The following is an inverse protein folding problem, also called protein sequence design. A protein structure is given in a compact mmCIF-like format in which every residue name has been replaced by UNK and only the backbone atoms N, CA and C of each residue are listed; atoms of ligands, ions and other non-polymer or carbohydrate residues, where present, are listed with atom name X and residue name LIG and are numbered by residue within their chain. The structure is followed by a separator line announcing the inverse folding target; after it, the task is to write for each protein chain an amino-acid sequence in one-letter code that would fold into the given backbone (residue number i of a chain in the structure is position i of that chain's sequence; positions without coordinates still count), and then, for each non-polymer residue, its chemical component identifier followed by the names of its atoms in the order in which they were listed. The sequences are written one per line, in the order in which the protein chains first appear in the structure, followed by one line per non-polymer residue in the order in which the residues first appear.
data_IF_381355336824
#
_entry.id   IF_381355336824
#
_cell.length_a   1.000
_cell.length_b   1.000
_cell.length_c   1.000
_cell.angle_alpha   90.00
_cell.angle_beta   90.00
_cell.angle_gamma   90.00
#
_symmetry.space_group_name_H-M   'P 1'
#
loop_
_entity.id
_entity.type
_entity.pdbx_description
1 polymer ?
#
# COMPACT_ATOMS: atom_id res chain seq x y z
N UNK A 1 -9.76 0.52 11.42
CA UNK A 1 -8.59 1.39 10.99
C UNK A 1 -8.76 2.31 9.71
N UNK A 2 -8.49 3.87 10.28
CA UNK A 2 -8.95 4.60 9.04
C UNK A 2 -7.29 4.53 8.41
N UNK A 3 -7.59 5.25 7.09
CA UNK A 3 -6.02 5.44 6.46
C UNK A 3 -6.80 6.92 5.84
N UNK A 4 -5.05 7.77 6.03
CA UNK A 4 -4.83 8.86 4.74
C UNK A 4 -4.28 8.60 3.41
N UNK A 5 -4.00 8.15 2.38
CA UNK A 5 -3.46 7.89 1.46
C UNK A 5 -2.51 9.36 1.27
N UNK A 6 -1.48 9.65 1.37
CA UNK A 6 -0.64 10.91 1.36
C UNK A 6 -0.36 10.80 -0.28
N UNK A 7 -0.06 9.81 -1.00
CA UNK A 7 0.59 9.48 -2.04
C UNK A 7 0.57 8.07 -2.98
N UNK A 8 -0.08 8.01 -3.76
CA UNK A 8 0.17 6.62 -4.23
C UNK A 8 0.60 6.50 -5.97
N UNK A 9 1.30 5.60 -6.20
CA UNK A 9 1.97 5.35 -7.41
C UNK A 9 2.00 4.18 -8.26
N UNK A 10 1.65 3.77 -9.26
CA UNK A 10 1.42 2.58 -9.81
C UNK A 10 2.29 2.42 -11.02
N UNK A 11 3.00 1.72 -11.23
CA UNK A 11 4.19 1.54 -12.69
C UNK A 11 3.42 0.00 -12.69
N UNK A 12 3.81 0.00 -14.59
CA UNK A 12 3.92 -1.45 -14.96
C UNK A 12 5.05 -1.83 -16.33
N UNK A 13 5.40 -2.58 -16.01
CA UNK A 13 6.58 -3.25 -16.47
C UNK A 13 6.54 -4.56 -16.90
N UNK A 14 6.99 -5.23 -18.22
CA UNK A 14 6.77 -6.68 -18.90
C UNK A 14 7.54 -7.27 -18.28
N UNK A 15 8.29 -7.10 -17.69
CA UNK A 15 9.40 -8.16 -16.74
C UNK A 15 8.56 -8.25 -15.27
N UNK A 16 8.08 -7.19 -14.23
CA UNK A 16 8.13 -7.61 -13.26
C UNK A 16 6.70 -6.79 -12.74
N UNK A 17 5.34 -7.07 -14.30
CA UNK A 17 4.30 -6.80 -13.79
C UNK A 17 3.86 -5.50 -13.45
N UNK A 18 2.87 -5.45 -12.36
CA UNK A 18 2.32 -4.03 -12.06
C UNK A 18 2.81 -4.32 -10.48
N UNK A 19 3.78 -2.49 -10.09
CA UNK A 19 4.13 -2.47 -8.72
C UNK A 19 3.44 -0.94 -8.37
N UNK A 20 2.80 -1.25 -7.48
CA UNK A 20 1.94 -0.24 -6.45
C UNK A 20 2.94 0.50 -5.20
N UNK A 21 3.32 1.86 -5.33
CA UNK A 21 3.81 2.43 -3.93
C UNK A 21 2.79 2.99 -3.34
N UNK A 22 2.38 3.13 -1.79
CA UNK A 22 1.50 3.65 -1.34
C UNK A 22 2.04 4.47 0.34
N UNK A 23 2.33 5.29 -0.03
CA UNK A 23 2.33 6.46 1.33
C UNK A 23 1.09 7.06 1.66
N UNK A 24 1.22 6.29 3.48
CA UNK A 24 0.10 7.02 3.83
C UNK A 24 -0.21 6.89 5.42
N UNK A 25 -0.83 7.56 5.61
CA UNK A 25 -0.92 7.82 7.41
C UNK A 25 -1.78 7.25 7.92
N UNK A 26 -2.13 6.51 9.59
CA UNK A 26 -2.89 6.10 10.19
C UNK A 26 -3.66 7.13 11.14
N UNK A 27 -5.35 7.09 11.10
CA UNK A 27 -5.26 8.20 12.39
C UNK A 27 -5.05 7.36 13.25
N UNK A 28 -4.42 8.15 14.25
CA UNK A 28 -4.14 7.97 15.67
C UNK A 28 -2.51 7.75 15.78
N UNK A 29 -1.46 6.92 14.52
CA UNK A 29 -0.53 7.11 14.59
C UNK A 29 0.63 8.17 14.77
N UNK A 30 1.82 7.79 14.98
CA UNK A 30 2.53 8.93 14.86
C UNK A 30 3.81 8.79 13.23
N UNK A 31 3.71 8.45 13.02
CA UNK A 31 4.69 7.89 11.61
C UNK A 31 3.61 7.62 10.62
N UNK A 32 3.67 7.99 9.68
CA UNK A 32 3.50 7.47 8.01
C UNK A 32 4.12 6.25 7.64
N UNK A 33 3.10 5.34 6.83
CA UNK A 33 3.55 4.18 6.32
C UNK A 33 3.71 4.00 5.35
N UNK A 34 4.52 3.47 4.35
CA UNK A 34 4.55 3.17 2.94
C UNK A 34 4.43 1.65 2.51
N UNK A 35 3.29 1.06 2.02
CA UNK A 35 2.96 -0.13 1.49
C UNK A 35 3.70 -0.08 0.22
N UNK A 36 4.19 -1.52 -0.50
CA UNK A 36 4.00 -1.50 -1.72
C UNK A 36 3.78 -2.73 -2.05
N UNK A 37 3.08 -3.09 -3.22
CA UNK A 37 1.94 -3.81 -3.36
C UNK A 37 2.58 -4.24 -4.91
N UNK A 38 2.80 -5.82 -4.93
CA UNK A 38 3.33 -6.18 -6.46
C UNK A 38 2.19 -7.34 -7.02
N UNK A 39 2.16 -7.81 -8.03
CA UNK A 39 1.30 -8.57 -9.10
C UNK A 39 1.33 -8.74 -10.19
N UNK A 40 2.25 -9.82 -11.05
CA UNK A 40 2.16 -10.26 -12.08
C UNK A 40 1.58 -10.18 -13.17
N UNK A 41 0.08 -10.17 -12.85
CA UNK A 41 -1.02 -9.87 -13.68
C UNK A 41 -1.89 -9.10 -13.46
N UNK A 42 -1.75 -7.83 -12.24
CA UNK A 42 -2.76 -7.03 -11.74
C UNK A 42 -3.96 -7.09 -11.56
N UNK A 43 -4.44 -8.68 -11.37
CA UNK A 43 -5.79 -9.40 -11.17
C UNK A 43 -5.63 -9.26 -9.62
N UNK A 44 -5.08 -10.72 -9.23
CA UNK A 44 -4.74 -11.66 -8.31
C UNK A 44 -3.41 -11.65 -8.08
N UNK A 45 -3.33 -12.40 -7.06
CA UNK A 45 -2.10 -13.07 -5.76
C UNK A 45 -1.09 -11.29 -5.91
N UNK A 46 -1.86 -10.58 -5.46
CA UNK A 46 -0.76 -9.45 -4.60
C UNK A 46 -0.17 -9.84 -3.60
N UNK A 47 1.01 -9.63 -4.07
CA UNK A 47 2.10 -9.61 -2.62
C UNK A 47 2.43 -7.97 -1.85
N UNK A 48 2.66 -7.97 -1.02
CA UNK A 48 3.11 -6.93 -0.17
C UNK A 48 4.32 -6.42 0.50
N UNK A 49 4.80 -5.58 0.82
CA UNK A 49 5.81 -5.13 1.69
C UNK A 49 5.65 -4.29 2.53
N UNK A 50 5.44 -4.24 4.23
CA UNK A 50 4.63 -2.75 4.71
C UNK A 50 6.52 -2.33 5.55
N UNK A 51 6.17 -0.98 5.16
CA UNK A 51 7.98 -0.08 5.70
C UNK A 51 7.38 0.86 6.30
N UNK A 52 8.39 1.68 6.82
CA UNK A 52 7.85 2.99 8.04
C UNK A 52 8.65 4.00 6.86
N UNK A 53 7.37 5.16 6.54
CA UNK A 53 7.40 5.92 5.58
C UNK A 53 9.11 7.00 5.34
N UNK A 54 9.04 7.22 6.84
CA UNK A 54 10.67 7.94 7.21
C UNK A 54 11.41 7.82 8.11
N UNK A 55 10.45 7.39 9.55
CA UNK A 55 10.93 7.47 10.93
C UNK A 55 10.89 5.61 11.36
N UNK A 56 11.46 5.00 11.67
CA UNK A 56 11.33 3.91 12.56
C UNK A 56 10.04 4.05 13.70
N UNK A 57 8.78 3.61 13.34
CA UNK A 57 7.65 3.98 14.47
C UNK A 57 7.58 2.77 15.60
N UNK A 58 6.33 2.65 16.01
CA UNK A 58 6.03 1.67 17.03
C UNK A 58 5.83 0.46 16.21
N UNK A 59 6.67 -0.83 16.56
CA UNK A 59 6.58 -2.09 16.46
C UNK A 59 5.23 -2.64 16.11
N UNK A 60 4.59 -2.54 17.80
CA UNK A 60 3.18 -2.75 17.48
C UNK A 60 1.99 -2.06 16.40
N UNK A 61 1.93 -0.80 16.20
CA UNK A 61 1.37 -0.09 15.17
C UNK A 61 1.79 -0.34 14.00
N UNK A 62 2.63 -1.08 13.42
CA UNK A 62 2.98 -1.72 12.10
C UNK A 62 2.39 -3.01 11.89
N UNK A 63 2.20 -3.46 12.89
CA UNK A 63 2.24 -4.87 13.12
C UNK A 63 0.81 -5.30 12.89
N UNK A 64 0.11 -3.89 13.46
CA UNK A 64 -1.75 -4.08 13.43
C UNK A 64 -1.86 -3.60 12.22
N UNK A 65 -0.93 -2.75 11.55
CA UNK A 65 -1.16 -2.57 10.00
C UNK A 65 -0.78 -3.76 9.30
N UNK A 66 0.08 -4.42 9.74
CA UNK A 66 0.54 -5.70 8.50
C UNK A 66 -0.55 -6.63 8.93
N UNK A 67 -1.17 -7.08 9.91
CA UNK A 67 -2.21 -8.12 9.98
C UNK A 67 -3.32 -7.60 9.57
N UNK A 68 -3.93 -6.11 9.60
CA UNK A 68 -5.09 -5.84 8.86
C UNK A 68 -4.67 -5.52 7.15
N UNK A 69 -3.54 -5.64 6.88
CA UNK A 69 -3.68 -5.90 5.26
C UNK A 69 -3.65 -7.33 5.43
N UNK A 70 -3.17 -8.49 6.08
CA UNK A 70 -3.36 -9.46 5.76
C UNK A 70 -4.79 -10.36 6.22
N UNK A 71 -5.58 -9.64 6.85
CA UNK A 71 -6.81 -10.25 7.34
C UNK A 71 -8.32 -9.48 6.52
N UNK A 72 -7.72 -8.57 5.97
CA UNK A 72 -9.11 -7.60 5.66
C UNK A 72 -8.70 -6.94 4.06
N UNK A 73 -9.54 -7.91 3.59
CA UNK A 73 -9.20 -7.95 1.67
C UNK A 73 -9.73 -6.33 1.43
N UNK A 74 -10.62 -5.86 1.94
CA UNK A 74 -11.71 -4.71 2.03
C UNK A 74 -10.69 -2.91 2.33
N UNK A 75 -9.53 -3.73 3.48
CA UNK A 75 -8.82 -2.83 3.66
C UNK A 75 -7.55 -2.99 2.88
N UNK A 76 -7.21 -3.57 2.19
CA UNK A 76 -6.05 -4.23 1.46
C UNK A 76 -6.81 -3.56 -0.22
N UNK A 77 -7.96 -3.89 -0.31
CA UNK A 77 -8.05 -3.16 -2.16
C UNK A 77 -8.02 -1.86 -1.80
N UNK A 78 -8.13 -0.82 -0.81
CA UNK A 78 -8.14 0.47 -0.73
C UNK A 78 -6.92 0.89 -1.45
N UNK A 79 -5.55 0.39 -1.21
CA UNK A 79 -4.57 0.90 -1.83
C UNK A 79 -4.12 0.11 -2.88
N UNK A 80 -4.74 -1.56 -3.66
CA UNK A 80 -4.73 -1.65 -4.72
C UNK A 80 -5.55 -0.19 -6.08
N UNK A 81 -6.91 0.16 -5.38
CA UNK A 81 -7.37 1.27 -5.94
C UNK A 81 -6.93 2.55 -6.06
N UNK A 82 -6.25 2.68 -5.20
CA UNK A 82 -5.26 4.12 -5.49
C UNK A 82 -4.16 3.83 -5.69
N UNK A 83 -3.31 3.01 -6.14
CA UNK A 83 -2.28 2.89 -7.32
C UNK A 83 -2.97 2.85 -8.13
N UNK A 84 -3.71 1.85 -8.70
CA UNK A 84 -4.53 1.85 -9.72
C UNK A 84 -4.69 2.99 -10.52
N UNK A 85 -5.33 4.11 -9.77
CA UNK A 85 -6.41 5.37 -10.10
C UNK A 85 -4.79 6.02 -10.57
N UNK A 86 -4.09 6.09 -9.97
CA UNK A 86 -2.46 6.94 -10.11
C UNK A 86 -1.84 6.38 -11.83
N UNK A 87 -1.86 5.11 -11.95
CA UNK A 87 -1.92 4.59 -13.08
C UNK A 87 -2.91 5.44 -14.17
N UNK A 88 -4.04 5.70 -14.40
CA UNK A 88 -4.81 5.94 -15.00
C UNK A 88 -4.88 7.74 -14.94
N UNK A 89 -4.47 8.38 -14.36
CA UNK A 89 -4.04 9.60 -14.17
C UNK A 89 -2.87 9.86 -14.75
N UNK A 90 -2.48 8.89 -15.10
CA UNK A 90 -0.83 9.40 -15.71
C UNK A 90 -0.74 9.23 -17.48
N UNK A 91 -2.16 8.69 -17.91
CA UNK A 91 -2.57 8.69 -19.67
C UNK A 91 -3.00 9.83 -20.13
#
# INVERSE_FOLDING_TARGET
MKVHIISAKMTHDEETGYVGQIQFEVEQHKQPYEVTIQSDNGRNNWSYALNFGSQSGSEEEIQAVDERLEEDDAFFEQFVIAANNSLKASD
#
